data_IF_528379676957
#
_entry.id   IF_528379676957
#
_cell.length_a   1.000
_cell.length_b   1.000
_cell.length_c   1.000
_cell.angle_alpha   90.00
_cell.angle_beta   90.00
_cell.angle_gamma   90.00
#
_symmetry.space_group_name_H-M   'P 1'
#
loop_
_entity.id
_entity.type
_entity.pdbx_description
1 polymer ?
#
# COMPACT_ATOMS: atom_id res chain seq x y z
N UNK A 1 0.91 -13.14 30.95
CA UNK A 1 -0.10 -12.10 30.04
C UNK A 1 0.71 -10.60 30.86
N UNK A 2 1.40 -9.99 29.87
CA UNK A 2 2.22 -8.71 29.71
C UNK A 2 0.97 -7.91 29.09
N UNK A 3 -0.10 -7.58 30.18
CA UNK A 3 -0.74 -6.10 29.81
C UNK A 3 0.10 -4.68 28.56
N UNK A 4 0.15 -4.82 27.67
CA UNK A 4 0.84 -3.64 26.83
C UNK A 4 0.16 -2.27 27.46
N UNK A 5 0.34 -1.91 28.23
CA UNK A 5 -0.04 -0.23 28.65
C UNK A 5 -0.58 0.12 27.21
N UNK A 6 -1.54 0.77 27.27
CA UNK A 6 -2.49 0.82 25.62
C UNK A 6 -2.30 2.18 25.26
N UNK A 7 -1.71 2.92 26.21
CA UNK A 7 -1.90 4.58 26.13
C UNK A 7 -0.59 4.92 25.00
N UNK A 8 0.82 3.76 24.84
CA UNK A 8 1.89 4.52 23.73
C UNK A 8 2.08 3.61 22.66
N UNK A 9 0.88 2.65 22.72
CA UNK A 9 1.00 2.37 21.39
C UNK A 9 -0.58 2.70 20.50
N UNK A 10 -1.17 3.29 20.85
CA UNK A 10 -2.50 4.10 20.42
C UNK A 10 -2.29 4.66 19.29
N UNK A 11 -2.88 4.29 17.85
CA UNK A 11 -2.34 5.29 16.70
C UNK A 11 -0.99 4.48 16.13
N UNK A 12 -0.75 3.76 16.52
CA UNK A 12 0.46 2.94 15.47
C UNK A 12 -0.47 1.92 14.36
N UNK A 13 0.40 1.92 13.68
CA UNK A 13 -0.31 0.98 12.36
C UNK A 13 0.46 0.16 12.13
N UNK A 14 0.12 -1.21 12.09
CA UNK A 14 0.65 -2.73 11.57
C UNK A 14 -0.38 -3.29 10.42
N UNK A 15 -0.62 -2.48 8.89
CA UNK A 15 -1.57 -2.55 8.15
C UNK A 15 -1.07 -3.99 7.05
N UNK A 16 -2.04 -4.71 6.84
CA UNK A 16 -1.99 -5.35 5.85
C UNK A 16 -3.13 -5.35 4.54
N UNK A 17 -2.73 -5.76 3.34
CA UNK A 17 -3.47 -5.32 2.04
C UNK A 17 -4.15 -6.89 2.26
N UNK A 18 -5.45 -7.15 1.85
CA UNK A 18 -5.53 -8.72 1.57
C UNK A 18 -6.15 -8.52 0.59
N UNK A 19 -5.80 -8.81 -0.54
CA UNK A 19 -6.22 -9.36 -1.85
C UNK A 19 -7.65 -10.27 -2.15
N UNK A 20 -8.50 -9.72 -3.00
CA UNK A 20 -9.58 -10.27 -3.82
C UNK A 20 -9.72 -11.71 -4.02
N UNK A 21 -8.43 -12.42 -4.77
CA UNK A 21 -7.83 -13.31 -5.19
C UNK A 21 -6.86 -14.39 -4.48
N UNK A 22 -6.98 -13.42 -3.04
CA UNK A 22 -5.86 -14.38 -2.12
C UNK A 22 -7.29 -15.78 -1.46
N UNK A 23 -6.26 -16.42 -0.88
CA UNK A 23 -7.33 -17.96 -0.53
C UNK A 23 -6.89 -17.95 1.10
N UNK A 24 -6.25 -17.24 1.61
CA UNK A 24 -5.96 -17.42 3.16
C UNK A 24 -7.20 -16.25 3.84
N UNK A 25 -7.48 -16.94 5.15
CA UNK A 25 -8.44 -15.84 5.82
C UNK A 25 -7.58 -15.48 6.95
N UNK A 26 -7.62 -14.04 6.76
CA UNK A 26 -6.78 -13.06 7.61
C UNK A 26 -6.55 -13.86 8.82
N UNK A 27 -5.62 -13.68 9.89
CA UNK A 27 -5.18 -13.81 11.34
C UNK A 27 -4.93 -12.37 11.47
N UNK A 28 -5.87 -11.57 12.29
CA UNK A 28 -5.59 -10.22 12.63
C UNK A 28 -4.60 -10.05 14.22
N UNK A 29 -4.54 -10.68 14.68
CA UNK A 29 -3.31 -10.87 15.56
C UNK A 29 -2.62 -10.31 15.86
N UNK A 30 -2.06 -9.92 14.59
CA UNK A 30 -0.67 -8.96 14.25
C UNK A 30 -0.52 -7.85 13.19
N UNK A 31 -2.14 -7.59 13.78
CA UNK A 31 -2.58 -6.45 12.43
C UNK A 31 -3.36 -5.29 13.36
N UNK A 32 -3.13 -3.96 13.01
CA UNK A 32 -4.19 -2.96 13.26
C UNK A 32 -5.05 -2.62 12.93
N UNK A 33 -5.00 -3.17 11.32
CA UNK A 33 -5.99 -2.52 10.05
C UNK A 33 -5.78 -3.26 8.64
N UNK A 34 -6.47 -3.71 8.42
CA UNK A 34 -6.80 -4.45 6.76
C UNK A 34 -7.19 -3.35 5.89
N UNK A 35 -6.80 -3.39 4.94
CA UNK A 35 -6.90 -2.91 3.34
C UNK A 35 -7.35 -4.18 2.42
N UNK A 36 -8.81 -3.92 1.99
CA UNK A 36 -9.08 -5.08 1.19
C UNK A 36 -9.48 -4.91 0.14
N UNK A 37 -7.90 -5.38 -0.70
CA UNK A 37 -8.10 -4.74 -2.06
C UNK A 37 -8.91 -6.22 -3.17
N UNK A 38 -9.49 -5.42 -4.36
CA UNK A 38 -9.75 -4.07 -4.31
C UNK A 38 -11.81 -4.06 -4.82
N UNK A 39 -11.60 -2.87 -4.82
CA UNK A 39 -12.85 -2.01 -5.29
C UNK A 39 -12.54 -1.75 -6.34
N UNK A 40 -13.18 -1.03 -7.63
CA UNK A 40 -13.17 -0.63 -9.04
C UNK A 40 -14.31 0.20 -9.73
N UNK A 41 -13.81 0.91 -10.31
CA UNK A 41 -14.93 2.03 -11.25
C UNK A 41 -15.24 1.63 -12.24
N UNK A 42 -17.02 1.83 -12.47
CA UNK A 42 -17.61 1.97 -13.32
C UNK A 42 -17.73 3.00 -14.26
N UNK A 43 -17.15 3.33 -14.99
CA UNK A 43 -16.92 4.66 -15.68
C UNK A 43 -17.16 4.01 -17.19
N UNK A 44 -18.35 5.06 -17.89
CA UNK A 44 -18.91 4.59 -19.04
C UNK A 44 -18.46 6.11 -20.19
N UNK A 45 -18.16 6.15 -20.87
CA UNK A 45 -18.10 7.65 -22.02
C UNK A 45 -17.82 8.46 -21.22
N UNK A 46 -16.81 8.60 -19.88
CA UNK A 46 -16.37 9.22 -19.37
C UNK A 46 -17.41 9.99 -17.96
N UNK A 47 -18.73 8.80 -17.95
CA UNK A 47 -19.93 8.99 -16.65
C UNK A 47 -19.42 7.88 -15.75
N UNK A 48 -18.82 8.28 -14.34
CA UNK A 48 -19.28 7.25 -13.00
C UNK A 48 -20.27 7.28 -12.97
N UNK A 49 -20.66 5.75 -13.10
CA UNK A 49 -22.65 5.11 -13.11
C UNK A 49 -22.13 4.55 -11.31
N UNK A 50 -21.03 3.80 -10.74
CA UNK A 50 -21.03 3.13 -9.47
C UNK A 50 -19.65 2.69 -10.09
N UNK A 51 -19.33 2.09 -8.64
CA UNK A 51 -18.46 0.92 -8.09
C UNK A 51 -18.66 -0.28 -7.79
N UNK A 52 -17.77 -1.33 -7.48
CA UNK A 52 -17.89 -2.84 -7.38
C UNK A 52 -16.62 -3.65 -6.74
N UNK A 53 -16.83 -4.62 -5.85
CA UNK A 53 -15.75 -5.27 -5.39
C UNK A 53 -15.35 -6.10 -6.55
N UNK A 54 -13.93 -5.94 -6.76
CA UNK A 54 -13.51 -6.99 -8.03
C UNK A 54 -13.22 -8.51 -7.04
N UNK A 55 -13.86 -9.37 -8.20
CA UNK A 55 -14.15 -10.74 -7.51
C UNK A 55 -15.61 -10.82 -7.00
N UNK A 56 -15.35 -11.83 -6.04
CA UNK A 56 -16.62 -12.75 -5.48
C UNK A 56 -16.89 -11.87 -3.94
N UNK A 57 -18.14 -11.35 -3.88
CA UNK A 57 -18.09 -10.41 -2.90
C UNK A 57 -18.07 -11.52 -1.26
N UNK A 58 -18.37 -12.74 -1.44
CA UNK A 58 -18.11 -13.69 -0.14
C UNK A 58 -16.79 -13.85 0.10
N UNK A 59 -15.76 -13.62 -0.40
CA UNK A 59 -14.75 -13.43 0.14
C UNK A 59 -14.28 -12.24 0.66
N UNK A 60 -15.05 -10.85 0.56
CA UNK A 60 -14.77 -9.26 1.19
C UNK A 60 -15.90 -10.23 2.63
N UNK A 61 -16.85 -10.59 2.41
CA UNK A 61 -17.64 -11.15 3.96
C UNK A 61 -17.13 -11.41 5.06
N UNK A 62 -16.11 -13.22 4.28
CA UNK A 62 -15.20 -14.00 5.04
C UNK A 62 -14.35 -12.70 5.87
N UNK A 63 -13.77 -12.09 4.91
CA UNK A 63 -12.76 -11.00 5.93
C UNK A 63 -13.41 -10.14 6.97
N UNK A 64 -14.54 -9.65 6.59
CA UNK A 64 -14.96 -8.69 7.52
C UNK A 64 -15.64 -9.89 9.11
N UNK A 65 -15.85 -10.59 8.51
CA UNK A 65 -15.94 -11.50 10.06
C UNK A 65 -15.14 -11.87 10.58
N UNK A 66 -13.77 -11.24 10.56
CA UNK A 66 -12.91 -11.50 11.94
C UNK A 66 -12.99 -10.50 12.42
N UNK A 67 -13.76 -9.25 12.38
CA UNK A 67 -13.91 -8.63 13.03
C UNK A 67 -14.47 -9.20 14.60
N UNK A 68 -15.57 -10.18 14.75
CA UNK A 68 -15.99 -10.71 15.43
C UNK A 68 -15.43 -11.49 16.52
N UNK A 69 -14.22 -12.14 15.84
CA UNK A 69 -12.91 -12.26 16.83
C UNK A 69 -11.53 -11.20 16.80
N UNK A 70 -11.42 -10.27 16.12
CA UNK A 70 -10.60 -9.32 16.52
C UNK A 70 -11.14 -7.86 16.26
N UNK A 71 -12.08 -7.13 17.46
CA UNK A 71 -12.86 -6.50 17.37
C UNK A 71 -11.92 -5.17 17.23
N UNK A 72 -11.11 -5.30 17.63
CA UNK A 72 -9.48 -3.77 17.32
C UNK A 72 -9.14 -3.45 16.17
N UNK A 73 -9.05 -4.29 14.96
CA UNK A 73 -8.31 -4.37 13.56
C UNK A 73 -9.48 -3.70 13.29
N UNK A 74 -9.43 -2.67 11.99
CA UNK A 74 -9.76 -1.46 11.44
C UNK A 74 -9.74 -2.58 10.25
N UNK A 75 -11.38 -2.25 9.02
CA UNK A 75 -11.20 -2.87 8.01
C UNK A 75 -11.73 -1.33 6.99
N UNK A 76 -10.76 -1.43 5.93
CA UNK A 76 -10.79 -0.47 4.98
C UNK A 76 -11.22 -1.24 3.36
N UNK A 77 -11.50 -0.47 2.47
CA UNK A 77 -12.04 -0.70 1.27
C UNK A 77 -11.21 -0.20 0.46
N UNK A 78 -9.92 -0.54 -0.26
CA UNK A 78 -9.07 -0.16 -1.21
C UNK A 78 -9.78 -0.15 -2.63
N UNK A 79 -9.39 1.10 -2.83
CA UNK A 79 -10.50 1.30 -4.82
C UNK A 79 -8.92 1.35 -5.65
N UNK A 80 -9.08 0.97 -6.80
CA UNK A 80 -7.89 0.47 -7.62
C UNK A 80 -8.22 1.27 -9.17
N UNK A 81 -7.61 1.63 -9.89
CA UNK A 81 -7.42 2.56 -11.51
C UNK A 81 -7.79 1.03 -12.60
N UNK A 82 -7.24 0.15 -11.77
CA UNK A 82 -7.07 -1.08 -13.02
C UNK A 82 -8.81 -2.06 -12.60
N UNK A 83 -9.37 -2.26 -13.68
CA UNK A 83 -10.37 -2.38 -13.88
C UNK A 83 -10.62 -4.05 -14.10
N UNK A 84 -11.45 -4.95 -13.43
CA UNK A 84 -11.53 -6.52 -13.48
C UNK A 84 -12.49 -7.43 -13.62
N UNK A 85 -13.21 -6.53 -13.26
CA UNK A 85 -15.10 -7.41 -13.39
C UNK A 85 -15.30 -6.26 -14.52
N UNK A 86 -14.81 -6.13 -15.30
CA UNK A 86 -15.48 -5.57 -16.65
C UNK A 86 -16.24 -6.04 -17.40
N UNK A 87 -17.59 -5.01 -17.97
CA UNK A 87 -17.35 -5.17 -19.47
C UNK A 87 -16.78 -4.44 -20.48
N UNK A 88 -16.12 -4.48 -21.60
CA UNK A 88 -15.80 -4.12 -22.44
C UNK A 88 -15.86 -2.31 -22.55
N UNK A 89 -16.56 -2.32 -22.07
CA UNK A 89 -17.03 -0.45 -22.57
C UNK A 89 -16.76 -0.06 -21.72
N UNK A 90 -15.57 -0.18 -20.31
CA UNK A 90 -15.22 0.95 -18.96
C UNK A 90 -14.22 1.53 -20.08
N UNK A 91 -14.11 2.67 -19.66
CA UNK A 91 -12.95 3.66 -20.55
C UNK A 91 -12.68 4.71 -19.36
N UNK A 92 -12.66 4.55 -18.18
CA UNK A 92 -11.87 5.05 -17.69
C UNK A 92 -11.70 5.09 -16.26
N UNK A 93 -11.46 5.90 -15.21
CA UNK A 93 -11.37 5.70 -13.86
C UNK A 93 -11.00 6.78 -12.80
N UNK A 94 -10.21 7.08 -12.08
CA UNK A 94 -10.35 7.94 -11.43
C UNK A 94 -10.02 9.38 -12.01
N UNK A 95 -9.19 9.13 -13.20
CA UNK A 95 -9.30 10.87 -14.27
C UNK A 95 -10.61 11.37 -14.65
N UNK A 96 -11.08 10.52 -15.12
CA UNK A 96 -12.42 10.87 -15.77
C UNK A 96 -13.27 10.95 -14.24
N UNK A 97 -13.33 10.36 -13.31
CA UNK A 97 -14.44 10.56 -12.02
C UNK A 97 -14.01 12.10 -11.45
N UNK A 98 -12.94 12.06 -11.18
CA UNK A 98 -12.28 13.19 -10.25
C UNK A 98 -12.16 14.87 -10.77
N UNK A 99 -12.56 14.88 -12.45
CA UNK A 99 -13.03 15.93 -13.06
C UNK A 99 -14.39 16.47 -13.19
N UNK A 100 -15.39 15.62 -12.99
CA UNK A 100 -16.55 16.50 -12.41
C UNK A 100 -17.02 16.38 -10.80
N UNK A 101 -16.78 17.60 -10.21
CA UNK A 101 -17.71 17.57 -8.91
C UNK A 101 -19.05 17.06 -8.92
N UNK A 102 -19.82 16.77 -9.50
CA UNK A 102 -21.22 15.86 -9.44
C UNK A 102 -20.46 14.31 -9.32
N UNK A 103 -19.90 14.40 -9.96
CA UNK A 103 -19.03 12.59 -9.86
C UNK A 103 -18.70 12.74 -8.27
N UNK A 104 -17.67 13.31 -8.48
CA UNK A 104 -16.95 13.47 -7.06
C UNK A 104 -18.01 13.00 -5.71
N UNK A 105 -18.71 14.16 -5.94
CA UNK A 105 -19.61 14.05 -4.69
C UNK A 105 -20.72 12.23 -4.96
N UNK A 106 -21.10 12.07 -5.86
CA UNK A 106 -21.90 10.84 -5.84
C UNK A 106 -21.06 9.80 -5.95
N UNK A 107 -19.64 9.45 -5.97
CA UNK A 107 -18.48 8.24 -5.46
C UNK A 107 -18.22 8.27 -4.28
N UNK A 108 -18.12 10.01 -2.95
CA UNK A 108 -18.30 9.77 -2.37
C UNK A 108 -19.03 9.63 -1.02
N UNK A 109 -20.58 9.60 -1.42
CA UNK A 109 -22.11 9.37 -0.93
C UNK A 109 -22.19 7.85 -1.19
N UNK A 110 -21.46 7.54 -2.26
CA UNK A 110 -21.60 5.81 -2.70
C UNK A 110 -20.84 5.17 -1.47
N UNK A 111 -19.26 5.87 -1.50
CA UNK A 111 -18.33 5.37 0.09
C UNK A 111 -19.07 5.36 0.95
N UNK A 112 -19.40 6.04 1.36
CA UNK A 112 -20.41 6.69 2.94
C UNK A 112 -21.54 5.32 3.00
N UNK A 113 -22.30 5.25 1.98
CA UNK A 113 -23.22 4.40 2.06
C UNK A 113 -22.65 3.04 2.29
N UNK A 114 -21.68 3.02 1.72
CA UNK A 114 -21.08 1.28 1.64
C UNK A 114 -20.40 0.68 2.77
N UNK A 115 -19.25 2.27 3.61
CA UNK A 115 -18.56 2.01 5.05
C UNK A 115 -20.03 1.27 5.97
N UNK A 116 -21.03 2.15 5.58
CA UNK A 116 -22.63 2.29 6.70
C UNK A 116 -22.86 0.82 6.61
N UNK A 117 -23.32 0.82 5.37
CA UNK A 117 -23.88 -0.88 5.14
C UNK A 117 -22.91 -2.03 5.28
N UNK A 118 -21.83 -2.00 5.14
CA UNK A 118 -21.14 -3.13 5.23
C UNK A 118 -20.65 -2.86 6.73
N UNK A 119 -20.49 -2.25 7.38
CA UNK A 119 -19.80 -1.97 8.71
C UNK A 119 -18.67 -1.88 8.90
N UNK A 120 -18.22 -1.39 8.04
CA UNK A 120 -16.31 -1.49 7.71
C UNK A 120 -15.93 0.22 8.52
N UNK A 121 -14.49 0.56 8.43
CA UNK A 121 -14.26 1.61 9.28
C UNK A 121 -13.31 3.03 8.09
N UNK A 122 -13.64 2.74 6.94
CA UNK A 122 -12.85 3.46 6.05
C UNK A 122 -12.58 2.85 4.57
N UNK A 123 -11.85 4.02 3.57
CA UNK A 123 -11.63 3.85 2.55
C UNK A 123 -10.28 4.18 2.51
N UNK A 124 -9.74 3.63 1.54
CA UNK A 124 -8.08 3.68 0.87
C UNK A 124 -8.24 3.97 -0.82
N UNK A 125 -7.33 5.18 -0.68
CA UNK A 125 -7.50 5.53 -2.23
C UNK A 125 -6.13 5.06 -3.16
N UNK A 126 -5.58 4.27 -3.99
CA UNK A 126 -5.00 3.91 -4.27
C UNK A 126 -5.19 3.76 -6.11
N UNK A 127 -4.98 5.40 -6.42
CA UNK A 127 -4.74 5.84 -7.53
C UNK A 127 -3.83 6.01 -8.04
N UNK A 128 -3.19 4.87 -9.02
CA UNK A 128 -1.81 4.25 -9.64
C UNK A 128 -1.01 5.41 -11.01
N UNK A 129 -1.23 6.41 -10.96
CA UNK A 129 -1.18 7.44 -10.40
C UNK A 129 -1.89 8.85 -11.20
N UNK A 130 -2.17 9.99 -10.19
CA UNK A 130 -2.82 10.91 -10.91
C UNK A 130 -1.77 11.30 -11.87
N UNK A 131 -2.50 12.12 -13.26
CA UNK A 131 -1.80 12.30 -14.86
C UNK A 131 -0.79 11.46 -15.21
N UNK A 132 -0.95 10.06 -14.90
CA UNK A 132 0.08 8.83 -15.37
C UNK A 132 -0.44 7.71 -15.58
N UNK A 133 -0.22 6.83 -15.95
CA UNK A 133 -0.72 5.71 -16.22
C UNK A 133 0.66 4.00 -16.24
N UNK A 134 0.62 3.46 -15.95
CA UNK A 134 1.45 2.14 -16.20
C UNK A 134 0.59 1.05 -16.42
N UNK A 135 -0.76 1.30 -16.83
CA UNK A 135 -1.94 0.74 -17.54
C UNK A 135 -2.72 1.31 -18.45
N UNK A 136 -3.91 0.79 -19.45
CA UNK A 136 -4.31 1.32 -20.41
C UNK A 136 -5.27 2.38 -20.02
N UNK A 137 -5.16 2.26 -18.86
CA UNK A 137 -6.62 3.37 -18.18
C UNK A 137 -6.07 4.89 -18.15
N UNK A 138 -6.94 5.72 -18.71
CA UNK A 138 -6.98 6.93 -19.26
C UNK A 138 -7.02 8.02 -17.98
N UNK A 139 -5.45 9.05 -18.37
CA UNK A 139 -5.31 10.12 -17.56
C UNK A 139 -4.94 11.49 -18.29
N UNK A 140 -4.67 12.76 -17.40
CA UNK A 140 -4.87 14.19 -17.88
C UNK A 140 -3.59 14.46 -17.09
N UNK A 141 -3.05 14.79 -17.68
CA UNK A 141 -1.26 15.29 -17.00
C UNK A 141 -1.39 16.39 -16.49
N UNK A 142 -2.37 17.58 -17.16
CA UNK A 142 -2.83 19.01 -16.64
C UNK A 142 -3.61 19.16 -14.99
N UNK A 143 -4.31 17.94 -15.32
CA UNK A 143 -5.71 18.66 -14.03
C UNK A 143 -5.40 17.25 -13.16
N UNK A 144 -4.95 16.41 -12.84
CA UNK A 144 -5.37 14.63 -11.75
C UNK A 144 -4.94 14.90 -11.17
N UNK A 145 -3.74 15.62 -10.52
CA UNK A 145 -3.11 16.29 -9.34
C UNK A 145 -3.96 16.98 -8.12
N UNK A 146 -5.05 17.94 -9.11
CA UNK A 146 -5.45 19.27 -8.33
C UNK A 146 -7.04 18.44 -8.23
N UNK A 147 -7.26 17.57 -9.03
CA UNK A 147 -8.49 16.93 -8.73
C UNK A 147 -8.47 15.85 -8.01
N UNK A 148 -6.97 15.00 -7.73
CA UNK A 148 -7.14 13.98 -7.14
C UNK A 148 -7.25 14.67 -5.34
N UNK A 149 -6.70 15.75 -5.16
CA UNK A 149 -7.27 16.80 -3.99
C UNK A 149 -8.52 16.87 -3.83
N UNK A 150 -8.96 17.28 -4.41
CA UNK A 150 -10.28 17.68 -5.01
C UNK A 150 -11.44 16.52 -4.21
N UNK A 151 -10.95 15.18 -4.61
CA UNK A 151 -11.45 13.77 -4.66
C UNK A 151 -11.27 13.56 -2.91
N UNK A 152 -10.11 14.08 -2.48
CA UNK A 152 -10.08 13.47 -1.00
C UNK A 152 -10.27 14.59 -0.27
N UNK A 153 -11.00 15.37 -0.35
CA UNK A 153 -11.64 16.72 0.10
C UNK A 153 -13.18 16.62 0.37
N UNK A 154 -13.57 15.64 -1.16
CA UNK A 154 -15.19 15.60 -1.20
C UNK A 154 -15.40 14.25 -0.53
N UNK A 155 -14.62 13.48 -0.53
CA UNK A 155 -14.52 12.12 0.50
C UNK A 155 -14.72 12.13 1.82
N UNK A 156 -13.74 13.26 2.54
CA UNK A 156 -13.87 13.51 3.92
C UNK A 156 -14.79 14.31 4.19
N UNK A 157 -15.44 15.01 3.66
CA UNK A 157 -17.02 16.08 3.40
C UNK A 157 -17.63 14.94 4.07
N UNK A 158 -17.86 13.74 3.06
CA UNK A 158 -19.24 12.92 2.77
C UNK A 158 -18.70 11.82 4.16
N UNK A 159 -17.83 11.13 4.34
CA UNK A 159 -17.48 10.80 5.03
C UNK A 159 -17.33 10.83 6.43
N UNK A 160 -17.52 12.08 6.79
CA UNK A 160 -17.03 12.69 8.06
C UNK A 160 -15.73 12.30 8.72
N UNK A 161 -15.16 12.75 10.12
CA UNK A 161 -13.86 12.92 10.98
C UNK A 161 -13.85 11.58 11.63
N UNK A 162 -14.62 10.38 11.73
CA UNK A 162 -14.38 9.40 12.38
C UNK A 162 -14.26 7.88 11.37
N UNK A 163 -14.55 8.41 10.18
CA UNK A 163 -14.21 7.46 8.92
C UNK A 163 -12.71 7.56 8.59
N UNK A 164 -11.69 6.49 8.60
CA UNK A 164 -10.73 6.54 8.02
C UNK A 164 -11.04 6.41 6.58
N UNK A 165 -9.87 7.88 6.12
CA UNK A 165 -9.70 7.90 4.62
C UNK A 165 -7.98 7.87 4.55
N UNK A 166 -7.46 6.69 3.91
CA UNK A 166 -5.87 6.93 3.34
C UNK A 166 -5.99 6.79 1.70
N UNK A 167 -4.55 6.78 1.53
CA UNK A 167 -4.12 6.40 0.16
C UNK A 167 -2.94 5.70 0.07
N UNK A 168 -2.62 5.07 -1.03
CA UNK A 168 -1.24 4.45 -1.12
C UNK A 168 -0.54 5.68 -1.94
N UNK A 169 0.71 6.55 -1.50
CA UNK A 169 1.65 7.23 -2.54
C UNK A 169 2.88 6.48 -2.77
N UNK A 170 3.65 6.71 -3.69
CA UNK A 170 4.71 6.42 -4.03
C UNK A 170 6.02 7.71 -4.42
N UNK A 171 6.84 6.54 -4.30
CA UNK A 171 8.43 7.75 -4.00
C UNK A 171 8.13 9.16 -5.28
N UNK A 172 8.10 10.32 -5.10
CA UNK A 172 7.15 11.96 -5.57
C UNK A 172 7.54 11.80 -6.69
N UNK A 173 9.00 12.04 -6.92
CA UNK A 173 9.66 12.47 -8.19
C UNK A 173 10.27 11.28 -9.22
N UNK A 174 10.39 10.10 -8.67
CA UNK A 174 10.20 8.67 -9.41
C UNK A 174 9.15 8.84 -11.00
N UNK A 175 9.63 10.00 -12.07
CA UNK A 175 8.65 10.26 -12.83
C UNK A 175 9.56 9.88 -14.35
N UNK A 176 9.17 9.00 -15.25
CA UNK A 176 9.70 8.74 -16.71
C UNK A 176 10.05 10.19 -17.54
N UNK A 177 9.02 11.14 -17.10
CA UNK A 177 8.94 11.99 -17.92
C UNK A 177 9.35 13.54 -17.95
N UNK A 178 10.48 13.52 -16.77
CA UNK A 178 10.85 14.64 -16.49
C UNK A 178 10.89 14.91 -15.03
N UNK A 179 11.87 15.58 -14.83
CA UNK A 179 12.07 16.39 -13.12
C UNK A 179 10.95 17.23 -12.38
N UNK A 180 10.68 17.18 -11.52
CA UNK A 180 9.87 17.94 -10.27
C UNK A 180 8.43 18.12 -10.90
N UNK A 181 7.42 16.80 -11.75
CA UNK A 181 6.32 16.45 -11.30
C UNK A 181 6.09 15.48 -10.02
N UNK A 182 5.40 15.76 -9.39
CA UNK A 182 4.40 15.73 -8.43
C UNK A 182 2.98 14.51 -8.82
N UNK A 183 2.93 13.98 -9.08
CA UNK A 183 1.61 13.02 -9.17
C UNK A 183 0.18 12.87 -8.25
N UNK A 184 1.15 13.60 -7.09
CA UNK A 184 0.38 13.81 -5.52
C UNK A 184 0.50 14.91 -4.83
N UNK A 185 -0.27 16.53 -4.85
CA UNK A 185 0.65 17.25 -4.04
C UNK A 185 -0.26 16.58 -2.47
N UNK A 186 1.05 16.19 -2.03
CA UNK A 186 0.55 15.23 -0.16
C UNK A 186 0.32 16.90 0.41
N UNK A 187 1.31 17.76 0.05
CA UNK A 187 0.74 19.09 1.60
C UNK A 187 -1.06 19.15 1.12
N UNK A 188 -1.30 19.16 -0.12
CA UNK A 188 -2.67 20.02 -0.37
C UNK A 188 -3.34 18.70 0.26
N UNK A 189 -3.22 17.48 -0.30
CA UNK A 189 -3.90 16.45 0.29
C UNK A 189 -3.54 16.06 1.54
N UNK A 190 -3.12 16.19 2.48
CA UNK A 190 -2.89 15.76 4.15
C UNK A 190 -3.72 16.23 4.74
N UNK A 191 -4.54 17.49 4.62
CA UNK A 191 -5.74 17.98 5.92
C UNK A 191 -6.81 17.38 5.60
N UNK A 192 -6.58 16.10 4.66
CA UNK A 192 -8.06 15.64 4.23
C UNK A 192 -7.77 14.00 4.61
N UNK A 193 -6.86 13.53 4.90
CA UNK A 193 -6.55 11.82 5.69
C UNK A 193 -5.75 11.57 6.71
N UNK A 194 -6.22 10.77 7.35
CA UNK A 194 -5.73 9.92 8.50
C UNK A 194 -3.94 9.94 8.50
N UNK A 195 -3.60 9.00 7.54
CA UNK A 195 -2.42 8.61 7.20
C UNK A 195 -2.18 8.50 5.56
N UNK A 196 -1.32 8.05 5.18
CA UNK A 196 -0.31 7.53 3.69
C UNK A 196 0.49 6.36 3.58
N UNK A 197 -0.20 5.71 3.21
CA UNK A 197 0.89 4.16 2.92
C UNK A 197 1.55 4.52 1.96
N UNK A 198 2.81 4.37 2.23
CA UNK A 198 3.86 4.60 1.14
C UNK A 198 4.85 3.06 0.52
N UNK A 199 4.15 3.03 -0.63
CA UNK A 199 4.83 2.53 -1.62
C UNK A 199 6.25 2.20 -1.99
N UNK A 200 7.14 2.03 -0.57
CA UNK A 200 8.39 1.82 -0.83
C UNK A 200 8.92 0.77 -1.31
N UNK A 201 8.38 -0.03 -2.34
CA UNK A 201 8.80 -1.43 -2.67
C UNK A 201 8.56 -0.61 -4.43
N UNK A 202 9.26 -1.95 -5.44
CA UNK A 202 9.50 -1.51 -6.44
C UNK A 202 10.47 -0.27 -6.87
N UNK A 203 10.95 -0.13 -6.30
CA UNK A 203 11.61 1.18 -6.26
C UNK A 203 12.77 1.23 -7.57
N UNK A 204 13.35 0.08 -7.96
CA UNK A 204 14.29 0.16 -8.47
C UNK A 204 14.23 -1.79 -8.96
N UNK A 205 14.49 -2.18 -10.91
CA UNK A 205 14.55 -2.90 -11.18
C UNK A 205 16.52 -3.96 -10.40
N UNK A 206 16.02 -4.96 -10.42
CA UNK A 206 17.00 -5.97 -10.37
C UNK A 206 18.23 -5.86 -11.41
N UNK A 207 19.83 -6.38 -10.80
CA UNK A 207 19.72 -5.97 -10.48
C UNK A 207 20.48 -5.51 -8.76
N UNK A 208 19.09 -3.98 -8.73
CA UNK A 208 19.04 -3.38 -7.60
C UNK A 208 18.56 -4.12 -6.66
N UNK A 209 17.82 -3.75 -5.48
CA UNK A 209 17.20 -3.71 -4.40
C UNK A 209 15.90 -2.63 -4.90
N UNK A 210 15.05 -3.49 -4.51
CA UNK A 210 13.52 -2.97 -4.90
C UNK A 210 12.81 -2.17 -3.34
N UNK A 211 13.71 -2.48 -2.55
CA UNK A 211 13.19 -1.85 -0.80
C UNK A 211 14.11 -1.58 0.10
N UNK A 212 15.48 -1.37 -0.55
CA UNK A 212 16.72 -0.94 0.57
C UNK A 212 16.10 0.01 1.66
N UNK A 213 16.85 -0.02 3.32
CA UNK A 213 16.32 0.67 3.90
C UNK A 213 16.92 2.41 3.35
N UNK A 214 18.12 2.14 3.27
CA UNK A 214 18.91 3.40 2.99
C UNK A 214 20.54 3.02 1.85
N UNK A 215 20.38 3.62 0.96
CA UNK A 215 21.63 3.82 -0.04
C UNK A 215 22.29 4.49 -0.60
N UNK A 216 23.59 4.43 -0.59
CA UNK A 216 24.51 5.85 -0.89
C UNK A 216 24.05 6.78 -2.54
N UNK A 217 24.22 8.07 -2.50
CA UNK A 217 24.05 8.51 -3.57
C UNK A 217 22.53 8.61 -4.60
N UNK A 218 22.61 8.42 -6.06
CA UNK A 218 21.34 8.57 -6.49
C UNK A 218 20.37 7.49 -6.53
N UNK A 219 20.46 6.64 -5.26
CA UNK A 219 19.36 5.25 -5.87
C UNK A 219 18.36 5.73 -4.89
N UNK A 220 17.18 4.84 -5.58
CA UNK A 220 15.51 5.06 -4.90
C UNK A 220 15.81 4.03 -3.61
N UNK A 221 15.61 4.40 -2.03
CA UNK A 221 15.41 3.70 -1.03
C UNK A 221 14.10 3.70 -0.45
N UNK A 222 13.73 3.50 0.55
CA UNK A 222 12.99 3.52 1.41
C UNK A 222 13.38 5.00 2.56
N UNK A 223 14.05 5.43 2.78
CA UNK A 223 14.78 7.08 3.36
C UNK A 223 14.11 7.92 2.15
N UNK A 224 14.71 7.95 1.17
CA UNK A 224 14.44 9.02 -0.04
C UNK A 224 13.25 8.50 -0.19
N UNK A 225 12.21 8.37 -0.11
CA UNK A 225 10.48 8.10 -0.35
C UNK A 225 10.26 8.49 0.46
N UNK A 226 10.49 8.43 1.72
CA UNK A 226 9.74 9.16 2.91
C UNK A 226 10.39 10.65 3.08
N UNK A 227 11.45 10.99 2.90
CA UNK A 227 12.26 12.45 3.31
C UNK A 227 11.12 12.82 1.89
N UNK A 228 10.54 12.71 1.21
CA UNK A 228 10.10 13.33 -0.23
C UNK A 228 8.61 14.47 0.91
N UNK A 229 7.71 12.81 1.19
CA UNK A 229 6.78 13.34 1.81
C UNK A 229 7.15 14.52 3.68
N UNK A 230 8.07 14.49 4.13
CA UNK A 230 9.12 15.34 5.13
C UNK A 230 8.80 16.63 4.36
N UNK A 231 9.79 16.70 3.42
CA UNK A 231 10.06 18.03 3.21
C UNK A 231 9.14 18.27 1.94
N UNK A 232 7.96 17.56 1.78
CA UNK A 232 6.52 18.39 1.23
C UNK A 232 5.98 19.62 2.58
N UNK A 233 6.63 18.67 3.92
CA UNK A 233 5.91 19.32 4.80
C UNK A 233 4.44 18.35 5.21
N UNK A 234 4.72 17.34 5.31
CA UNK A 234 3.44 15.85 6.24
C UNK A 234 4.14 15.58 7.02
N UNK A 235 3.51 15.76 7.96
CA UNK A 235 3.96 15.36 9.75
C UNK A 235 4.37 13.44 9.30
N UNK A 236 5.32 13.44 10.04
CA UNK A 236 5.77 12.33 10.06
C UNK A 236 4.73 11.19 11.17
N UNK A 237 4.23 11.60 11.82
CA UNK A 237 2.57 10.87 12.42
C UNK A 237 1.63 10.29 11.47
N UNK A 238 1.56 10.88 10.48
CA UNK A 238 0.59 10.45 9.49
C UNK A 238 1.53 9.81 7.99
N UNK A 239 3.00 8.97 8.14
CA UNK A 239 3.48 8.37 7.08
C UNK A 239 3.88 6.73 7.74
N UNK A 240 3.16 6.05 7.06
CA UNK A 240 3.35 4.24 7.11
C UNK A 240 4.40 3.80 6.23
N UNK A 241 5.17 2.93 6.63
CA UNK A 241 6.35 2.41 5.45
C UNK A 241 5.41 1.42 5.19
N UNK A 242 5.53 1.50 3.53
CA UNK A 242 5.08 -0.02 2.82
C UNK A 242 6.58 -0.91 2.81
N UNK A 243 6.12 -1.91 3.13
CA UNK A 243 7.17 -3.59 3.03
C UNK A 243 6.46 -4.23 1.82
N UNK A 244 7.09 -4.69 1.16
CA UNK A 244 7.28 -5.93 0.20
C UNK A 244 7.30 -7.07 0.84
N UNK A 245 6.10 -8.22 0.83
CA UNK A 245 5.83 -9.36 1.43
C UNK A 245 6.91 -9.95 0.07
N UNK A 246 7.35 -9.62 -0.79
CA UNK A 246 7.77 -10.27 -2.23
C UNK A 246 8.99 -10.03 -2.11
N UNK A 247 9.96 -11.05 -3.19
CA UNK A 247 10.96 -10.74 -3.49
C UNK A 247 10.66 -10.15 -5.21
N UNK A 248 11.64 -8.78 -5.82
CA UNK A 248 11.41 -8.93 -6.96
C UNK A 248 12.76 -8.48 -8.13
N UNK A 249 12.27 -9.36 -9.14
CA UNK A 249 13.65 -9.91 -9.75
C UNK A 249 13.74 -8.85 -11.12
N UNK A 250 12.87 -8.88 -12.16
CA UNK A 250 13.15 -8.31 -13.53
C UNK A 250 11.52 -7.58 -13.36
N UNK A 251 11.38 -6.41 -14.07
CA UNK A 251 10.23 -6.28 -14.24
C UNK A 251 9.78 -6.55 -15.36
N UNK A 252 10.53 -6.82 -16.38
CA UNK A 252 10.59 -7.57 -17.29
C UNK A 252 9.78 -8.23 -17.74
N UNK A 253 10.06 -9.83 -17.03
CA UNK A 253 10.49 -10.69 -16.83
C UNK A 253 9.29 -11.14 -15.48
N UNK A 254 8.43 -10.00 -15.39
CA UNK A 254 6.99 -10.42 -14.54
C UNK A 254 7.71 -10.69 -13.14
N UNK A 255 8.94 -10.58 -12.47
CA UNK A 255 9.80 -11.34 -12.05
C UNK A 255 9.51 -11.25 -10.41
N UNK A 256 8.31 -11.21 -9.70
CA UNK A 256 7.32 -11.45 -8.48
C UNK A 256 7.81 -12.88 -7.96
N UNK A 257 8.27 -13.26 -6.80
CA UNK A 257 8.55 -14.04 -5.92
C UNK A 257 7.85 -13.93 -4.17
N UNK A 258 7.14 -14.28 -4.25
CA UNK A 258 6.66 -14.72 -2.55
C UNK A 258 7.71 -14.92 -1.76
N UNK A 259 7.70 -14.29 -0.39
CA UNK A 259 8.71 -14.97 0.74
C UNK A 259 8.21 -16.19 1.04
N UNK A 260 7.23 -16.93 0.79
CA UNK A 260 7.14 -18.24 1.31
C UNK A 260 7.40 -18.76 0.07
N UNK A 261 7.58 -18.59 -0.63
CA UNK A 261 7.97 -19.29 -1.91
C UNK A 261 9.92 -19.11 -1.95
N UNK A 262 10.38 -17.75 -1.80
CA UNK A 262 11.60 -17.69 -1.38
C UNK A 262 12.19 -18.27 -0.44
N UNK A 263 11.76 -19.27 0.49
CA UNK A 263 12.33 -19.64 1.72
C UNK A 263 12.34 -21.75 0.89
N UNK A 264 11.66 -21.49 -0.15
CA UNK A 264 11.84 -23.20 -0.53
C UNK A 264 13.06 -23.37 -2.01
N UNK A 265 13.28 -22.21 -2.16
CA UNK A 265 14.54 -22.09 -2.80
C UNK A 265 15.83 -22.98 -2.55
N UNK A 266 16.18 -23.83 -3.46
CA UNK A 266 17.42 -24.65 -3.25
C UNK A 266 19.02 -24.29 -3.33
N UNK A 267 19.74 -24.37 -2.34
CA UNK A 267 21.17 -24.78 -2.44
C UNK A 267 20.99 -25.55 -3.87
N UNK A 268 20.87 -26.60 -3.66
CA UNK A 268 21.21 -27.49 -4.97
C UNK A 268 20.79 -27.20 -6.28
N UNK A 269 19.72 -26.08 -6.32
CA UNK A 269 19.53 -25.46 -7.94
C UNK A 269 20.29 -24.12 -7.90
N UNK A 270 21.22 -23.81 -7.17
CA UNK A 270 22.17 -22.70 -7.15
C UNK A 270 21.63 -21.15 -6.62
N UNK A 271 20.76 -21.56 -5.30
CA UNK A 271 20.02 -20.45 -4.71
C UNK A 271 20.84 -20.39 -3.84
N UNK A 272 21.05 -19.05 -3.18
CA UNK A 272 21.48 -18.91 -2.05
C UNK A 272 20.63 -17.52 -1.59
N UNK A 273 20.15 -17.60 -0.50
CA UNK A 273 18.59 -16.69 0.44
C UNK A 273 19.28 -15.38 1.10
N UNK A 274 20.38 -16.09 1.88
CA UNK A 274 20.35 -15.27 3.52
C UNK A 274 21.37 -14.35 2.85
N UNK A 275 21.90 -14.30 1.76
CA UNK A 275 22.88 -12.80 1.47
C UNK A 275 22.53 -11.54 2.03
N UNK A 276 23.11 -10.49 2.71
CA UNK A 276 22.96 -9.85 3.35
C UNK A 276 24.04 -8.21 2.94
N UNK A 277 23.05 -7.10 2.64
CA UNK A 277 23.78 -5.38 2.31
C UNK A 277 23.49 -5.13 3.08
N UNK A 278 24.38 -4.69 3.93
CA UNK A 278 25.30 -4.17 4.88
C UNK A 278 24.61 -2.45 4.96
N UNK A 279 24.89 -1.89 3.58
CA UNK A 279 24.34 -0.74 3.74
C UNK A 279 23.05 -0.36 3.41
N UNK A 280 22.36 -1.38 2.57
CA UNK A 280 20.62 -0.64 2.61
C UNK A 280 20.21 -1.87 3.46
N UNK A 281 20.62 -2.41 4.71
CA UNK A 281 19.85 -2.93 5.54
C UNK A 281 19.00 -3.82 4.80
N UNK A 282 18.87 -4.85 3.91
CA UNK A 282 18.04 -6.04 3.29
C UNK A 282 18.78 -6.90 2.79
N UNK A 283 18.48 -8.54 2.79
CA UNK A 283 18.51 -9.39 2.35
C UNK A 283 18.92 -9.69 0.55
N UNK A 284 19.08 -10.42 0.22
CA UNK A 284 18.84 -10.46 -1.16
C UNK A 284 19.25 -12.20 -1.61
N UNK A 285 18.38 -12.73 -2.58
CA UNK A 285 18.71 -14.12 -3.14
C UNK A 285 19.99 -14.01 -4.40
N UNK A 286 20.97 -14.67 -4.15
CA UNK A 286 22.02 -15.03 -5.46
C UNK A 286 21.40 -16.43 -6.35
N UNK A 287 21.32 -16.43 -7.38
CA UNK A 287 21.18 -17.70 -8.31
C UNK A 287 22.56 -17.73 -8.98
N UNK A 288 23.25 -19.03 -8.80
CA UNK A 288 24.82 -19.32 -9.12
C UNK A 288 25.69 -17.91 -9.20
N UNK A 289 25.70 -17.19 -8.01
CA UNK A 289 26.33 -16.09 -7.69
C UNK A 289 26.45 -14.95 -7.83
N UNK A 290 24.91 -15.00 -9.42
CA UNK A 290 24.51 -13.83 -9.61
C UNK A 290 22.59 -13.09 -8.36
N UNK A 291 23.04 -12.01 -8.88
CA UNK A 291 21.92 -11.02 -8.16
C UNK A 291 20.20 -12.07 -8.74
N UNK A 292 19.63 -12.07 -8.01
CA UNK A 292 18.47 -12.99 -8.11
C UNK A 292 17.29 -12.08 -7.82
N UNK A 293 17.15 -11.74 -6.65
CA UNK A 293 15.92 -10.63 -6.00
C UNK A 293 16.54 -10.08 -5.10
N UNK A 294 15.52 -8.82 -4.68
CA UNK A 294 15.97 -8.29 -3.57
C UNK A 294 14.49 -8.62 -2.74
N UNK A 295 14.62 -8.58 -1.68
CA UNK A 295 13.31 -8.76 -0.74
C UNK A 295 13.32 -8.29 0.66
N UNK A 296 12.44 -8.84 1.55
CA UNK A 296 12.52 -8.35 3.44
C UNK A 296 12.57 -9.62 3.60
N UNK A 297 13.31 -9.68 5.01
CA UNK A 297 13.24 -10.50 6.07
C UNK A 297 12.91 -9.74 7.44
N UNK A 298 12.84 -10.50 8.57
CA UNK A 298 12.46 -10.25 9.86
C UNK A 298 13.64 -9.26 10.29
N UNK A 299 14.71 -9.53 9.72
CA UNK A 299 16.31 -8.61 10.33
C UNK A 299 15.89 -7.64 9.90
N UNK A 300 15.38 -6.85 7.92
CA UNK A 300 15.64 -6.18 7.73
C UNK A 300 14.03 -5.40 8.08
N UNK A 301 12.89 -6.07 8.55
CA UNK A 301 11.74 -5.44 9.17
C UNK A 301 11.97 -4.78 10.20
N UNK A 302 13.08 -5.46 11.22
CA UNK A 302 13.63 -4.80 12.09
C UNK A 302 14.13 -3.61 12.09
N UNK A 303 15.26 -3.51 11.62
CA UNK A 303 15.89 -2.43 10.88
C UNK A 303 15.35 -1.00 10.62
N UNK A 304 14.41 -1.98 9.69
CA UNK A 304 13.19 -0.24 9.20
C UNK A 304 12.27 0.10 10.23
N UNK A 305 11.65 -0.97 11.19
CA UNK A 305 10.89 -0.87 12.30
C UNK A 305 11.96 0.31 13.01
N UNK A 306 13.32 0.26 13.77
CA UNK A 306 13.67 1.16 14.36
C UNK A 306 14.06 2.11 13.87
N UNK A 307 13.79 2.55 12.23
CA UNK A 307 14.74 3.68 11.60
C UNK A 307 12.74 4.52 12.03
N UNK A 308 12.01 4.04 11.67
CA UNK A 308 10.37 4.27 11.61
C UNK A 308 9.94 4.89 12.84
N UNK A 309 10.25 4.62 14.22
CA UNK A 309 10.50 4.80 15.41
C UNK A 309 11.18 5.74 16.11
N UNK A 310 12.46 5.94 15.46
CA UNK A 310 13.20 6.83 15.68
C UNK A 310 13.08 8.09 15.30
N UNK A 311 12.48 8.24 13.78
CA UNK A 311 11.94 9.42 12.99
C UNK A 311 10.36 9.67 13.48
N UNK A 312 9.59 9.07 14.48
CA UNK A 312 8.06 9.28 14.88
C UNK A 312 7.01 8.91 13.79
N UNK A 313 7.47 7.93 13.04
CA UNK A 313 7.01 7.31 12.00
C UNK A 313 5.35 6.99 12.48
N UNK A 314 4.08 6.88 11.89
CA UNK A 314 2.95 6.06 12.32
C UNK A 314 3.05 4.45 12.31
N UNK A 315 3.70 3.79 11.37
CA UNK A 315 4.05 2.58 11.44
C UNK A 315 4.95 1.87 10.09
N UNK A 316 3.72 0.78 9.99
CA UNK A 316 4.55 -0.33 8.90
C UNK A 316 2.56 -1.07 7.81
N UNK A 317 3.08 -0.46 6.36
CA UNK A 317 1.81 -1.79 5.97
C UNK A 317 2.74 -2.33 5.08
N UNK A 318 2.25 -3.72 4.49
CA UNK A 318 2.46 -4.38 3.81
C UNK A 318 1.68 -5.27 2.21
N UNK A 319 2.31 -5.26 1.28
CA UNK A 319 1.92 -5.95 0.24
C UNK A 319 2.34 -7.22 0.11
N UNK A 320 1.90 -8.47 0.10
CA UNK A 320 0.49 -8.80 0.44
C UNK A 320 0.72 -9.99 1.30
N UNK A 321 -0.89 -9.70 2.10
CA UNK A 321 -0.84 -11.37 3.18
C UNK A 321 -0.63 -12.65 2.72
N UNK A 322 -0.64 -12.94 1.15
CA UNK A 322 -0.34 -14.19 0.41
C UNK A 322 1.20 -14.78 0.60
N UNK A 323 1.64 -13.08 0.68
CA UNK A 323 3.11 -13.38 0.54
C UNK A 323 4.08 -14.19 1.52
N UNK A 324 3.56 -14.16 2.90
CA UNK A 324 4.18 -14.46 4.42
C UNK A 324 3.66 -16.17 4.22
N UNK A 325 4.65 -16.50 4.96
CA UNK A 325 4.62 -17.99 5.44
C UNK A 325 3.47 -18.14 5.93
N UNK A 326 3.29 -19.58 6.29
CA UNK A 326 1.65 -20.21 7.16
C UNK A 326 2.30 -19.92 8.44
N UNK A 327 3.19 -19.71 9.39
CA UNK A 327 4.01 -19.21 10.82
C UNK A 327 3.49 -17.60 11.31
N UNK A 328 3.08 -17.29 9.80
CA UNK A 328 3.42 -15.53 9.73
C UNK A 328 4.31 -14.70 10.24
N UNK A 329 5.68 -15.48 9.72
CA UNK A 329 7.18 -15.26 9.97
C UNK A 329 7.24 -13.22 9.73
N UNK A 330 6.70 -13.29 8.76
CA UNK A 330 6.92 -11.35 8.32
C UNK A 330 5.73 -10.61 9.15
N UNK A 331 4.67 -10.95 9.36
CA UNK A 331 3.73 -10.11 10.33
C UNK A 331 4.21 -10.06 11.42
N UNK A 332 4.71 -11.07 12.04
CA UNK A 332 5.37 -11.44 13.51
C UNK A 332 6.14 -9.89 13.63
N UNK A 333 7.02 -10.47 12.52
CA UNK A 333 8.34 -9.29 12.35
C UNK A 333 7.91 -8.01 12.30
N UNK A 334 6.94 -7.40 11.42
CA UNK A 334 6.40 -6.19 11.21
C UNK A 334 5.32 -5.62 12.55
N UNK A 335 5.12 -6.08 13.09
CA UNK A 335 4.18 -5.95 14.67
C UNK A 335 5.09 -6.03 15.58
N UNK A 336 6.37 -7.01 15.72
CA UNK A 336 7.02 -6.29 16.82
C UNK A 336 8.40 -5.10 16.81
N UNK A 337 8.39 -5.15 15.34
CA UNK A 337 9.17 -3.83 14.90
C UNK A 337 8.21 -2.73 15.12
N UNK A 338 6.70 -2.72 15.21
CA UNK A 338 6.34 -1.36 15.27
C UNK A 338 5.55 -1.11 16.47
N UNK A 339 5.17 -2.38 17.43
CA UNK A 339 4.82 -2.37 18.47
C UNK A 339 5.85 -2.21 19.88
N UNK A 340 6.81 -2.14 19.63
CA UNK A 340 8.29 -1.86 20.62
C UNK A 340 7.62 -0.61 21.36
N UNK A 341 8.18 -0.65 22.88
CA UNK A 341 8.22 0.69 23.87
C UNK A 341 9.50 1.43 23.34
#
# INVERSE_FOLDING_TARGET
>A
SSDVCSSDLAGRVALGYVTYYGTSIPDAKYLTHINYAFAELYVKNGIYEKFGLQGDKSRFDKVKKIKSQYPHVKILLSFTNSVSNTDNSQDGGFSALAKSPEMRKQFAQDCKAFVSSEGIDGIDIDWEFPGMTFSSNAYDELVDVENFTLLMKDLRAALGQSTLLTYAGYCMDKRPQGEGYKYIDVKAVDPYVDFVNIMAYDLVDAPQHQSALNKPSNYWDCQRSVDEYLNAGVSADKLVLGIPFYGRADFNAGGSINYRDILNLSKDDGYVIENWDTEGNVPYVTKNGSFYCGYDNPRSIAAKGEWILKNGMKGMMFWDYEGDDTMGTLRKALWNAVMKK
#
